data_IF_722296738894
#
_entry.id   IF_722296738894
#
_cell.length_a   1.000
_cell.length_b   1.000
_cell.length_c   1.000
_cell.angle_alpha   90.00
_cell.angle_beta   90.00
_cell.angle_gamma   90.00
#
_symmetry.space_group_name_H-M   'P 1'
#
loop_
_entity.id
_entity.type
_entity.pdbx_description
1 polymer ?
#
# COMPACT_ATOMS: atom_id res chain seq x y z
N UNK A 1 3.88 29.66 -21.01
CA UNK A 1 4.53 28.59 -20.53
C UNK A 1 6.31 28.64 -20.64
N UNK A 2 7.16 28.67 -19.43
CA UNK A 2 8.42 28.39 -19.66
C UNK A 2 8.88 27.36 -19.41
N UNK A 3 9.30 26.27 -20.28
CA UNK A 3 9.77 25.10 -20.21
C UNK A 3 11.63 25.12 -19.81
N UNK A 4 11.46 24.26 -18.98
CA UNK A 4 12.56 24.51 -17.83
C UNK A 4 13.28 22.98 -18.22
N UNK A 5 14.43 22.95 -18.91
CA UNK A 5 14.71 21.66 -19.20
C UNK A 5 16.44 21.92 -18.24
N UNK A 6 16.35 21.12 -17.10
CA UNK A 6 17.52 20.91 -16.05
C UNK A 6 18.59 20.18 -16.44
N UNK A 7 18.34 19.19 -17.62
CA UNK A 7 19.83 18.90 -18.26
C UNK A 7 19.47 19.23 -19.79
N UNK A 8 20.60 19.94 -20.00
CA UNK A 8 20.89 20.18 -21.36
C UNK A 8 21.40 18.88 -22.08
N UNK A 9 20.73 18.40 -22.80
CA UNK A 9 20.84 17.09 -23.43
C UNK A 9 21.85 17.43 -24.56
N UNK A 10 22.80 16.11 -24.91
CA UNK A 10 23.79 16.54 -25.85
C UNK A 10 23.00 16.89 -27.48
N UNK A 11 23.46 18.22 -27.88
CA UNK A 11 23.22 18.64 -29.27
C UNK A 11 22.82 17.47 -30.63
N UNK A 12 23.77 16.51 -30.31
CA UNK A 12 23.96 15.55 -31.37
C UNK A 12 23.43 13.96 -30.51
N UNK A 13 22.76 14.02 -29.90
CA UNK A 13 21.84 13.02 -28.94
C UNK A 13 20.70 12.33 -30.34
N UNK A 14 21.40 11.32 -30.56
CA UNK A 14 19.95 10.51 -31.66
C UNK A 14 18.94 9.67 -30.82
N UNK A 15 19.30 9.82 -29.64
CA UNK A 15 18.67 8.74 -28.99
C UNK A 15 18.24 9.60 -27.39
N UNK A 16 17.37 10.33 -27.68
CA UNK A 16 16.79 11.12 -27.12
C UNK A 16 16.32 10.36 -25.16
N UNK A 17 15.48 9.18 -25.72
CA UNK A 17 14.66 8.71 -24.88
C UNK A 17 16.13 7.60 -23.64
N UNK A 18 17.15 7.03 -24.17
CA UNK A 18 18.50 7.15 -23.05
C UNK A 18 18.54 8.05 -22.17
N UNK A 19 19.01 9.52 -23.11
CA UNK A 19 19.29 10.66 -22.35
C UNK A 19 18.13 10.79 -20.98
N UNK A 20 16.92 10.77 -21.66
CA UNK A 20 16.31 11.00 -20.48
C UNK A 20 15.97 9.81 -19.84
N UNK A 21 16.32 8.65 -19.67
CA UNK A 21 16.40 7.75 -18.84
C UNK A 21 17.90 7.98 -17.99
N UNK A 22 18.99 8.31 -18.55
CA UNK A 22 19.94 8.93 -17.80
C UNK A 22 20.06 9.99 -16.88
N UNK A 23 19.19 11.08 -17.74
CA UNK A 23 18.89 12.28 -17.03
C UNK A 23 17.90 11.89 -15.48
N UNK A 24 17.22 10.77 -15.33
CA UNK A 24 16.64 10.28 -14.31
C UNK A 24 17.58 9.29 -13.48
N UNK A 25 18.28 9.06 -13.54
CA UNK A 25 19.61 8.38 -12.88
C UNK A 25 19.22 6.63 -13.16
N UNK A 26 18.99 6.55 -14.40
CA UNK A 26 18.71 4.94 -15.18
C UNK A 26 20.41 4.76 -15.90
N UNK A 27 21.23 4.31 -14.83
CA UNK A 27 22.82 4.16 -15.58
C UNK A 27 22.70 3.50 -16.94
N UNK A 28 21.83 2.39 -16.73
CA UNK A 28 22.12 1.49 -17.97
C UNK A 28 20.84 1.50 -18.71
N UNK A 29 19.97 2.63 -19.53
CA UNK A 29 19.05 2.58 -20.08
C UNK A 29 18.79 1.51 -21.28
N UNK A 30 19.82 0.59 -22.25
CA UNK A 30 19.01 -0.99 -22.82
C UNK A 30 18.78 -1.44 -21.64
N UNK A 31 19.32 -2.17 -20.78
CA UNK A 31 18.99 -2.72 -19.67
C UNK A 31 17.48 -2.90 -18.83
N UNK A 32 17.31 -1.18 -18.61
CA UNK A 32 16.17 -1.07 -18.16
C UNK A 32 15.23 -0.87 -19.51
N UNK A 33 15.08 -1.04 -20.18
CA UNK A 33 13.95 -1.22 -21.25
C UNK A 33 13.90 -2.93 -21.97
N UNK A 34 15.04 -3.64 -21.77
CA UNK A 34 14.98 -4.97 -21.73
C UNK A 34 15.01 -5.66 -20.80
N UNK A 35 14.41 -5.36 -19.19
CA UNK A 35 14.99 -5.99 -17.89
C UNK A 35 13.89 -7.23 -18.25
N UNK A 36 14.71 -8.38 -17.67
CA UNK A 36 14.38 -9.40 -17.08
C UNK A 36 14.68 -10.19 -16.15
N UNK A 37 14.36 -11.61 -16.21
CA UNK A 37 14.35 -12.45 -14.50
C UNK A 37 16.15 -11.88 -13.86
N UNK A 38 17.38 -11.82 -14.59
CA UNK A 38 18.57 -11.56 -14.08
C UNK A 38 18.48 -10.02 -13.10
N UNK A 39 17.74 -9.36 -13.35
CA UNK A 39 17.22 -8.30 -12.33
C UNK A 39 16.92 -8.67 -11.10
N UNK A 40 16.53 -9.58 -10.55
CA UNK A 40 15.74 -10.34 -9.08
C UNK A 40 16.97 -10.45 -8.31
N UNK A 41 17.11 -9.84 -7.16
CA UNK A 41 17.76 -9.94 -6.21
C UNK A 41 17.82 -11.17 -5.43
N UNK A 42 18.54 -11.91 -4.99
CA UNK A 42 18.66 -12.79 -3.49
C UNK A 42 17.40 -13.02 -2.51
N UNK A 43 16.65 -13.06 -2.93
CA UNK A 43 15.57 -12.79 -1.48
C UNK A 43 16.68 -13.07 0.08
N UNK A 44 17.68 -14.22 -0.39
CA UNK A 44 18.01 -14.46 1.15
C UNK A 44 19.28 -13.20 1.86
N UNK A 45 19.66 -12.44 1.00
CA UNK A 45 20.15 -11.43 1.64
C UNK A 45 19.69 -10.54 2.25
N UNK A 46 18.13 -10.52 2.43
CA UNK A 46 17.00 -9.84 3.56
C UNK A 46 17.88 -10.32 4.81
N UNK A 47 17.44 -9.52 5.62
CA UNK A 47 17.40 -9.84 7.55
C UNK A 47 16.84 -10.70 7.82
N UNK A 48 16.90 -11.66 8.43
CA UNK A 48 16.22 -12.52 9.21
C UNK A 48 15.22 -13.28 7.97
N UNK A 49 15.76 -13.52 6.43
CA UNK A 49 14.65 -14.56 5.79
C UNK A 49 14.94 -15.87 5.86
N UNK A 50 16.22 -16.44 6.36
CA UNK A 50 16.40 -17.91 6.57
C UNK A 50 15.67 -18.45 7.57
N UNK A 51 15.51 -17.26 8.50
CA UNK A 51 14.60 -17.95 10.08
C UNK A 51 13.08 -17.49 9.39
N UNK A 52 12.59 -16.80 9.26
CA UNK A 52 11.76 -16.63 8.42
C UNK A 52 10.89 -17.28 7.64
N UNK A 53 11.67 -17.80 6.97
CA UNK A 53 11.62 -19.36 5.79
C UNK A 53 11.47 -20.27 6.55
N UNK A 54 12.39 -21.15 6.97
CA UNK A 54 12.35 -22.17 8.17
C UNK A 54 11.44 -22.26 9.52
N UNK A 55 10.71 -21.26 9.89
CA UNK A 55 9.68 -20.85 10.47
C UNK A 55 8.49 -20.94 9.96
N UNK A 56 8.80 -20.51 8.78
CA UNK A 56 7.40 -20.80 7.91
C UNK A 56 6.72 -21.91 7.66
N UNK A 57 7.96 -23.00 7.04
CA UNK A 57 7.91 -24.33 6.71
C UNK A 57 7.87 -24.84 8.15
N UNK A 58 8.07 -24.53 9.13
CA UNK A 58 7.69 -25.46 10.69
C UNK A 58 5.90 -25.36 11.14
N UNK A 59 5.18 -23.99 10.51
CA UNK A 59 3.76 -23.33 10.90
C UNK A 59 3.08 -24.78 9.37
N UNK A 60 3.83 -24.80 8.37
CA UNK A 60 3.18 -25.17 7.41
C UNK A 60 3.07 -26.64 7.01
N UNK A 61 3.88 -27.14 7.95
CA UNK A 61 4.38 -28.65 8.23
C UNK A 61 2.68 -29.43 9.34
N UNK A 62 2.60 -28.63 9.90
CA UNK A 62 1.27 -28.65 10.46
C UNK A 62 0.44 -29.49 9.46
N UNK A 63 -0.87 -30.26 10.01
CA UNK A 63 -1.63 -30.66 9.41
C UNK A 63 -2.74 -29.73 9.03
N UNK A 64 -3.25 -28.68 10.10
CA UNK A 64 -4.37 -27.76 9.83
C UNK A 64 -3.98 -26.81 10.41
N UNK A 65 -3.06 -25.71 9.91
CA UNK A 65 -2.61 -24.76 10.50
C UNK A 65 -3.22 -23.69 10.50
N UNK A 66 -3.37 -22.92 11.64
CA UNK A 66 -4.02 -21.50 11.99
C UNK A 66 -3.33 -20.16 12.02
N UNK A 67 -3.42 -19.83 11.07
CA UNK A 67 -2.62 -18.20 10.64
C UNK A 67 -3.22 -16.97 10.72
N UNK A 68 -3.27 -16.06 11.57
CA UNK A 68 -3.75 -15.18 11.47
C UNK A 68 -2.85 -13.90 11.16
N UNK A 69 -3.42 -13.40 9.99
CA UNK A 69 -2.64 -12.46 8.94
C UNK A 69 -3.34 -11.25 9.07
N UNK A 70 -2.57 -10.41 9.11
CA UNK A 70 -2.84 -8.41 9.78
C UNK A 70 -3.16 -8.16 8.04
N UNK A 71 -4.33 -7.21 7.85
CA UNK A 71 -4.54 -6.57 6.38
C UNK A 71 -4.33 -5.25 6.81
N UNK A 72 -3.24 -4.29 6.57
CA UNK A 72 -3.06 -3.06 6.80
C UNK A 72 -3.94 -2.07 5.70
N UNK A 73 -4.02 -1.08 6.32
CA UNK A 73 -5.35 -0.19 5.96
C UNK A 73 -5.55 0.86 4.45
N UNK A 74 -4.27 -0.20 3.69
CA UNK A 74 -4.08 0.27 2.29
C UNK A 74 -3.93 -0.70 1.24
N UNK A 75 -3.67 -0.31 -0.08
CA UNK A 75 -3.77 -1.31 -1.14
C UNK A 75 -2.69 -2.10 -0.95
N UNK A 76 -1.15 -1.46 -0.40
CA UNK A 76 -0.27 -2.38 -0.39
C UNK A 76 -0.56 -3.62 0.64
N UNK A 77 -0.58 -3.12 2.13
CA UNK A 77 -1.31 -4.03 2.98
C UNK A 77 -2.74 -5.25 2.64
N UNK A 78 -3.38 -4.82 1.44
CA UNK A 78 -4.54 -5.90 0.89
C UNK A 78 -3.59 -6.76 0.08
N UNK A 79 -3.02 -6.22 -0.84
CA UNK A 79 -2.25 -7.12 -1.92
C UNK A 79 -0.98 -7.92 -1.22
N UNK A 80 -0.64 -7.79 -0.24
CA UNK A 80 0.49 -8.38 1.02
C UNK A 80 0.21 -9.48 1.35
N UNK A 81 -1.15 -9.28 2.27
CA UNK A 81 -2.30 -10.25 2.80
C UNK A 81 -2.57 -11.19 1.88
N UNK A 82 -2.90 -10.88 0.45
CA UNK A 82 -3.59 -11.66 -0.11
C UNK A 82 -2.37 -12.32 -0.73
N UNK A 83 -1.08 -12.21 -1.66
CA UNK A 83 -0.34 -12.78 -1.42
C UNK A 83 0.46 -13.87 -0.49
N UNK A 84 0.64 -13.50 0.81
CA UNK A 84 1.06 -14.09 1.81
C UNK A 84 -0.03 -15.21 1.97
N UNK A 85 -1.26 -15.20 2.12
CA UNK A 85 -2.44 -16.11 1.96
C UNK A 85 -2.29 -17.14 0.74
N UNK A 86 -2.15 -16.66 -0.21
CA UNK A 86 -2.66 -17.48 -1.37
C UNK A 86 -1.67 -18.49 -1.52
N UNK A 87 -0.24 -18.10 -1.41
CA UNK A 87 0.65 -18.38 -1.36
C UNK A 87 1.05 -19.94 0.07
N UNK A 88 0.30 -19.44 0.94
CA UNK A 88 0.97 -20.47 2.03
C UNK A 88 -1.01 -21.26 1.72
N UNK A 89 -1.83 -20.95 0.87
CA UNK A 89 -2.78 -22.31 0.70
C UNK A 89 -2.30 -23.31 -0.41
N UNK A 90 -1.25 -22.69 -1.49
CA UNK A 90 -0.56 -23.34 -2.40
C UNK A 90 0.21 -24.75 -1.61
N UNK A 91 1.15 -24.04 -0.81
CA UNK A 91 2.28 -24.38 0.07
C UNK A 91 1.30 -25.94 0.86
N UNK A 92 0.15 -25.46 1.62
CA UNK A 92 -0.66 -26.29 2.40
C UNK A 92 -1.90 -25.60 2.56
N UNK A 93 -2.67 -26.67 1.53
CA UNK A 93 -4.13 -26.70 1.35
C UNK A 93 -5.19 -26.37 2.62
N UNK A 94 -4.58 -27.20 3.60
CA UNK A 94 -5.45 -27.36 4.67
C UNK A 94 -5.26 -25.95 5.70
N UNK A 95 -4.59 -24.67 5.09
CA UNK A 95 -4.23 -23.75 6.05
C UNK A 95 -5.36 -22.91 6.58
N UNK A 96 -5.67 -22.93 7.47
CA UNK A 96 -6.98 -21.82 8.27
C UNK A 96 -6.62 -20.54 8.47
N UNK A 97 -7.50 -19.85 7.50
CA UNK A 97 -6.77 -17.88 7.81
C UNK A 97 -8.26 -17.18 8.49
N UNK A 98 -7.16 -16.33 9.30
CA UNK A 98 -7.85 -15.76 10.20
C UNK A 98 -7.46 -14.23 9.83
N UNK A 99 -8.38 -13.07 9.54
CA UNK A 99 -7.93 -11.77 8.83
C UNK A 99 -8.33 -10.55 9.97
N UNK A 100 -7.04 -9.81 9.81
CA UNK A 100 -7.49 -8.70 11.50
C UNK A 100 -7.71 -7.47 9.68
N UNK A 101 -8.43 -7.13 10.18
CA UNK A 101 -8.74 -5.70 8.41
C UNK A 101 -9.08 -4.60 9.34
N UNK A 102 -8.30 -3.73 9.50
CA UNK A 102 -8.59 -2.19 10.25
C UNK A 102 -9.94 -1.69 10.05
N UNK A 103 -10.96 -1.14 10.82
CA UNK A 103 -12.13 -0.28 11.03
C UNK A 103 -11.76 0.88 9.95
N UNK A 104 -10.68 1.48 10.30
CA UNK A 104 -10.12 3.17 9.83
C UNK A 104 -9.23 3.24 8.80
N UNK A 105 -8.17 3.93 9.70
CA UNK A 105 -7.06 4.22 8.61
C UNK A 105 -5.99 4.01 9.80
N UNK A 106 -5.67 2.88 10.34
CA UNK A 106 -4.74 2.53 11.53
C UNK A 106 -3.58 1.51 10.43
N UNK A 107 -2.86 1.37 11.24
CA UNK A 107 -1.85 0.60 11.13
C UNK A 107 -1.16 -0.29 12.28
N UNK A 108 -0.64 -1.54 11.68
CA UNK A 108 0.39 -2.04 13.05
C UNK A 108 -0.61 -3.14 13.45
N UNK A 109 -0.67 -3.77 14.27
CA UNK A 109 -1.47 -4.40 15.29
C UNK A 109 -1.94 -4.13 16.48
N UNK A 110 -2.04 -3.06 17.19
CA UNK A 110 -2.63 -2.31 18.13
C UNK A 110 -4.15 -2.54 18.48
N UNK A 111 -5.20 -1.69 17.20
CA UNK A 111 -6.59 -1.87 17.19
C UNK A 111 -7.14 -3.55 16.78
N UNK A 112 -6.45 -4.36 16.65
CA UNK A 112 -6.29 -6.00 15.84
C UNK A 112 -6.14 -6.84 17.38
N UNK A 113 -5.18 -7.08 18.44
CA UNK A 113 -4.81 -7.53 19.51
C UNK A 113 -5.85 -8.46 20.04
N UNK A 114 -7.15 -7.87 20.18
CA UNK A 114 -8.08 -8.82 20.92
C UNK A 114 -8.57 -9.74 19.89
N UNK A 115 -8.16 -9.47 19.03
CA UNK A 115 -8.95 -10.56 18.19
C UNK A 115 -8.11 -11.94 17.60
N UNK A 116 -6.69 -11.95 18.35
CA UNK A 116 -6.08 -12.75 18.16
C UNK A 116 -6.26 -13.77 19.04
N UNK A 117 -6.51 -15.27 18.88
CA UNK A 117 -6.57 -16.31 19.97
C UNK A 117 -5.58 -16.89 19.81
N UNK A 118 -5.06 -17.30 21.11
CA UNK A 118 -4.10 -18.33 21.85
C UNK A 118 -4.32 -19.55 21.28
N UNK A 119 -5.34 -19.97 20.16
CA UNK A 119 -5.29 -21.01 19.42
C UNK A 119 -4.27 -20.97 18.05
N UNK A 120 -4.18 -19.74 17.49
CA UNK A 120 -3.31 -19.40 16.24
C UNK A 120 -2.08 -19.54 16.31
N UNK A 121 -1.29 -20.54 15.22
CA UNK A 121 0.10 -20.85 15.18
C UNK A 121 0.70 -20.36 14.47
N UNK A 122 0.65 -18.87 14.04
CA UNK A 122 1.19 -18.06 13.12
C UNK A 122 0.68 -16.74 13.37
N UNK A 123 1.23 -15.92 13.55
CA UNK A 123 0.74 -14.07 13.27
C UNK A 123 1.63 -13.99 11.99
N UNK A 124 1.29 -13.54 10.89
CA UNK A 124 1.79 -12.94 9.60
C UNK A 124 1.39 -11.60 9.92
N UNK A 125 2.74 -10.63 9.38
CA UNK A 125 2.27 -9.40 9.92
C UNK A 125 2.65 -9.11 8.46
N UNK A 126 2.02 -8.51 6.91
CA UNK A 126 2.74 -7.91 5.77
C UNK A 126 2.65 -6.37 5.95
N UNK A 127 3.20 -5.55 5.51
CA UNK A 127 3.30 -4.64 5.37
C UNK A 127 3.07 -3.15 6.58
N UNK A 128 3.27 -3.77 7.67
CA UNK A 128 3.67 -3.28 9.07
C UNK A 128 3.94 -3.68 9.90
N UNK A 129 4.16 -3.02 11.42
CA UNK A 129 4.47 -3.82 12.57
C UNK A 129 6.12 -3.86 12.76
N UNK A 130 6.99 -2.96 12.10
CA UNK A 130 8.26 -3.39 12.37
C UNK A 130 8.78 -2.60 13.68
N UNK A 131 8.32 -1.85 14.41
CA UNK A 131 8.41 -1.15 15.27
C UNK A 131 7.79 -1.40 16.72
N UNK A 132 6.42 -2.08 16.61
CA UNK A 132 5.81 -2.40 17.41
C UNK A 132 6.07 -3.51 18.48
N UNK A 133 7.07 -3.71 19.38
CA UNK A 133 8.13 -4.49 20.07
C UNK A 133 6.78 -4.67 21.25
N UNK A 134 6.40 -3.60 21.78
CA UNK A 134 5.40 -3.78 23.03
C UNK A 134 4.31 -5.11 22.47
N UNK A 135 3.84 -4.68 21.33
CA UNK A 135 3.00 -5.55 21.12
C UNK A 135 3.38 -7.36 20.78
N UNK A 136 4.32 -6.94 19.90
CA UNK A 136 5.14 -8.05 19.25
C UNK A 136 5.19 -9.29 20.91
N UNK A 137 5.89 -8.38 21.85
CA UNK A 137 5.64 -8.98 23.01
C UNK A 137 4.65 -9.79 24.08
N UNK A 138 3.19 -9.08 24.00
CA UNK A 138 2.32 -9.39 24.29
C UNK A 138 1.53 -10.47 23.77
N UNK A 139 1.83 -10.89 22.30
CA UNK A 139 1.70 -11.81 21.22
C UNK A 139 2.54 -12.77 21.67
N UNK A 140 3.80 -12.88 21.96
CA UNK A 140 4.68 -13.69 21.95
C UNK A 140 4.40 -14.66 23.47
N UNK A 141 4.21 -13.85 24.22
CA UNK A 141 3.88 -14.43 25.80
C UNK A 141 2.48 -15.25 25.84
N UNK A 142 1.84 -15.33 24.51
CA UNK A 142 0.70 -16.03 24.26
C UNK A 142 1.26 -17.45 23.94
N UNK A 143 2.64 -17.50 23.53
CA UNK A 143 3.22 -18.63 22.73
C UNK A 143 3.14 -18.26 21.49
N UNK A 144 2.40 -17.47 20.85
CA UNK A 144 2.71 -17.23 19.21
C UNK A 144 3.99 -16.81 18.33
N UNK A 145 4.01 -17.54 17.29
CA UNK A 145 5.70 -16.87 16.55
C UNK A 145 5.10 -15.86 15.90
N UNK A 146 5.75 -14.48 15.49
CA UNK A 146 5.33 -13.16 14.60
C UNK A 146 6.43 -13.81 13.28
N UNK A 147 5.80 -13.31 12.19
CA UNK A 147 6.74 -13.04 10.63
C UNK A 147 6.53 -11.58 10.58
N UNK A 148 6.95 -11.32 10.46
CA UNK A 148 6.72 -9.65 9.42
C UNK A 148 7.33 -9.38 8.23
N UNK A 149 6.79 -9.23 7.25
CA UNK A 149 7.14 -8.67 5.85
C UNK A 149 7.05 -7.41 5.58
N UNK A 150 7.77 -6.62 5.76
CA UNK A 150 7.55 -4.51 6.13
C UNK A 150 8.97 -3.81 5.33
N UNK A 151 8.52 -3.01 5.04
CA UNK A 151 9.57 -1.84 4.03
C UNK A 151 9.39 -0.66 4.99
N UNK A 152 8.65 -0.25 5.94
CA UNK A 152 9.02 0.64 6.49
C UNK A 152 10.36 1.18 7.19
N UNK A 153 10.80 2.52 7.38
CA UNK A 153 11.84 2.75 8.06
C UNK A 153 11.75 2.11 9.70
N UNK A 154 12.49 1.78 10.41
CA UNK A 154 12.15 1.07 11.47
C UNK A 154 14.19 1.41 12.68
N UNK A 155 13.57 2.32 13.47
CA UNK A 155 14.83 2.47 14.38
C UNK A 155 15.22 1.64 15.06
N UNK A 156 14.06 0.16 15.24
CA UNK A 156 14.75 -1.21 16.19
C UNK A 156 15.04 -2.15 15.07
N UNK A 157 16.60 -1.89 15.41
CA UNK A 157 17.44 -3.31 14.41
C UNK A 157 17.21 -4.54 15.44
N UNK A 158 16.74 -4.96 16.29
CA UNK A 158 16.83 -5.97 17.04
C UNK A 158 15.35 -6.45 17.55
N UNK A 159 14.25 -7.43 16.78
CA UNK A 159 13.25 -7.38 17.67
C UNK A 159 13.15 -9.11 18.40
N UNK A 160 13.28 -9.13 19.49
CA UNK A 160 13.46 -10.58 20.31
C UNK A 160 12.96 -11.04 20.14
N UNK A 161 10.75 -11.03 20.06
CA UNK A 161 10.04 -11.59 19.80
C UNK A 161 9.01 -11.93 18.54
N UNK A 162 10.20 -11.39 17.49
CA UNK A 162 9.38 -11.09 15.87
C UNK A 162 10.47 -11.65 15.12
N UNK A 163 10.18 -12.31 14.24
CA UNK A 163 11.20 -12.38 12.84
C UNK A 163 11.01 -10.87 11.77
N UNK A 164 11.57 -10.01 12.13
CA UNK A 164 11.12 -8.72 10.83
C UNK A 164 12.07 -8.94 9.89
N UNK A 165 11.41 -9.36 8.61
CA UNK A 165 12.31 -9.22 7.43
C UNK A 165 11.88 -8.01 6.53
N UNK A 166 12.74 -7.00 6.82
CA UNK A 166 12.51 -5.83 6.04
C UNK A 166 13.58 -4.94 5.03
N UNK A 167 13.44 -4.75 3.63
CA UNK A 167 14.45 -4.26 3.54
C UNK A 167 15.06 -3.12 3.36
N UNK A 168 14.60 -1.99 4.42
CA UNK A 168 15.41 -1.24 4.86
C UNK A 168 15.94 -1.22 6.08
N UNK A 169 16.18 -2.54 6.19
CA UNK A 169 17.17 -3.20 7.99
C UNK A 169 18.22 -4.01 7.02
N UNK A 170 17.67 -4.29 5.58
CA UNK A 170 18.82 -5.16 5.10
C UNK A 170 19.51 -4.73 4.42
N UNK A 171 20.72 -3.77 4.29
CA UNK A 171 21.77 -3.08 3.57
C UNK A 171 22.45 -4.22 2.81
N UNK A 172 22.61 -5.34 3.06
CA UNK A 172 23.00 -6.28 1.69
C UNK A 172 22.60 -6.77 0.96
N UNK A 173 20.90 -6.40 0.67
CA UNK A 173 20.26 -7.13 0.16
C UNK A 173 20.36 -5.61 -1.16
N UNK A 174 20.31 -4.71 -1.23
CA UNK A 174 21.16 -3.53 -2.33
C UNK A 174 19.72 -2.57 -3.08
N UNK A 175 18.34 -3.48 -2.46
CA UNK A 175 17.06 -2.91 -3.19
C UNK A 175 16.01 -2.12 -1.95
N UNK A 176 16.48 -0.91 -1.52
CA UNK A 176 15.37 -0.18 -0.32
C UNK A 176 13.68 -0.01 -0.94
N UNK A 177 13.56 0.44 -2.68
CA UNK A 177 12.52 0.26 -2.98
C UNK A 177 11.59 -1.16 -3.31
N UNK A 178 11.29 -1.69 -2.41
CA UNK A 178 10.71 -2.88 -2.25
C UNK A 178 9.09 -2.16 -1.51
N UNK A 179 8.17 -2.85 -1.15
CA UNK A 179 7.06 -2.12 -0.72
C UNK A 179 6.73 -3.49 0.11
N UNK A 180 5.55 -3.80 1.01
CA UNK A 180 5.36 -4.67 1.78
C UNK A 180 4.82 -6.40 0.92
N UNK A 181 4.50 -6.00 -0.05
CA UNK A 181 3.85 -7.07 -1.20
C UNK A 181 5.39 -7.31 -2.21
N UNK A 182 6.41 -6.58 -2.10
CA UNK A 182 7.59 -6.65 -3.07
C UNK A 182 8.41 -7.78 -1.83
N UNK A 183 8.12 -7.12 -0.84
CA UNK A 183 9.34 -8.01 0.41
C UNK A 183 8.30 -9.53 0.64
N UNK A 184 7.18 -9.91 0.83
CA UNK A 184 5.96 -10.48 0.60
C UNK A 184 6.32 -11.64 -0.04
N UNK A 185 6.44 -11.37 -1.61
CA UNK A 185 6.82 -11.99 -2.60
C UNK A 185 7.79 -13.02 -2.38
N UNK A 186 9.23 -11.45 -2.28
CA UNK A 186 10.39 -12.57 -1.76
C UNK A 186 10.79 -13.38 -0.74
N UNK A 187 9.75 -13.46 0.07
CA UNK A 187 9.96 -14.94 1.14
C UNK A 187 8.93 -15.78 0.42
N UNK A 188 8.15 -15.76 -0.51
CA UNK A 188 7.62 -16.63 -1.21
C UNK A 188 8.55 -17.42 -2.35
N UNK A 189 9.31 -16.68 -2.90
CA UNK A 189 10.42 -17.33 -3.81
C UNK A 189 11.49 -17.60 -2.97
N UNK A 190 11.82 -17.46 -1.83
CA UNK A 190 12.92 -18.18 -1.15
C UNK A 190 12.44 -19.60 -0.68
N UNK A 191 10.94 -19.24 -0.31
CA UNK A 191 10.33 -20.83 0.43
C UNK A 191 10.08 -21.52 -0.58
N UNK A 192 10.19 -21.50 -2.38
CA UNK A 192 10.04 -22.47 -3.21
C UNK A 192 11.36 -22.71 -3.42
N UNK A 193 12.19 -21.67 -3.71
CA UNK A 193 13.76 -22.07 -3.80
C UNK A 193 14.38 -23.53 -2.50
N UNK A 194 14.12 -23.05 -1.25
CA UNK A 194 14.61 -24.03 -0.47
C UNK A 194 13.88 -25.24 -0.28
N UNK A 195 12.22 -25.17 -0.55
CA UNK A 195 11.31 -26.26 -0.18
C UNK A 195 10.65 -27.28 -1.47
N UNK A 196 10.57 -26.41 -2.69
CA UNK A 196 9.98 -26.75 -4.06
C UNK A 196 10.85 -26.65 -5.14
N UNK A 197 11.77 -27.46 -5.95
CA UNK A 197 12.58 -27.01 -6.68
C UNK A 197 12.24 -26.21 -7.56
N UNK A 198 11.24 -25.26 -7.93
CA UNK A 198 10.85 -24.16 -8.41
C UNK A 198 10.06 -23.30 -7.94
N UNK A 199 10.19 -22.14 -8.67
CA UNK A 199 9.40 -20.73 -8.09
C UNK A 199 7.93 -20.89 -8.91
N UNK A 200 7.43 -21.66 -9.52
CA UNK A 200 5.93 -22.10 -9.48
C UNK A 200 4.55 -21.19 -8.99
N UNK A 201 5.15 -21.42 -7.67
CA UNK A 201 3.89 -20.95 -6.88
C UNK A 201 3.68 -19.82 -6.58
N UNK A 202 5.27 -19.28 -6.34
CA UNK A 202 5.11 -17.71 -5.90
C UNK A 202 4.92 -16.44 -7.32
N UNK A 203 5.39 -16.99 -8.33
CA UNK A 203 5.15 -16.40 -10.02
C UNK A 203 3.43 -15.84 -10.14
N UNK A 204 2.48 -16.85 -8.93
CA UNK A 204 1.28 -16.06 -9.55
C UNK A 204 1.12 -14.86 -8.58
N UNK A 205 1.75 -14.63 -7.87
CA UNK A 205 1.96 -13.66 -7.70
C UNK A 205 2.16 -11.71 -8.07
N UNK A 206 2.48 -11.96 -8.89
CA UNK A 206 3.95 -10.98 -9.40
C UNK A 206 2.71 -9.54 -9.74
N UNK A 207 1.56 -10.26 -9.99
CA UNK A 207 0.38 -8.78 -10.22
C UNK A 207 0.58 -8.35 -9.08
N UNK A 208 -0.01 -9.25 -8.13
CA UNK A 208 -0.22 -8.80 -6.70
C UNK A 208 0.96 -7.61 -6.58
N UNK A 209 2.33 -8.22 -6.55
CA UNK A 209 3.29 -7.63 -5.79
C UNK A 209 3.54 -6.16 -6.53
N UNK A 210 3.08 -6.02 -8.08
CA UNK A 210 3.10 -5.19 -9.41
C UNK A 210 2.26 -3.60 -8.51
N UNK A 211 0.77 -4.59 -8.40
CA UNK A 211 -0.46 -3.31 -7.90
C UNK A 211 0.10 -2.82 -6.40
N UNK A 212 0.69 -3.51 -5.50
CA UNK A 212 1.16 -3.24 -4.23
C UNK A 212 2.24 -1.97 -4.23
N UNK A 213 3.51 -2.36 -4.86
CA UNK A 213 4.64 -1.18 -5.48
C UNK A 213 4.45 -0.17 -6.16
N UNK A 214 3.32 -0.40 -6.68
CA UNK A 214 2.91 1.25 -7.69
C UNK A 214 2.00 2.13 -6.89
N UNK A 215 1.01 1.07 -6.17
CA UNK A 215 0.26 2.00 -4.86
C UNK A 215 0.92 2.60 -3.91
N UNK A 216 2.21 1.82 -3.64
CA UNK A 216 3.23 2.75 -2.58
C UNK A 216 3.67 3.81 -3.23
N UNK A 217 3.80 3.69 -4.21
CA UNK A 217 4.66 4.76 -5.04
C UNK A 217 6.22 4.32 -5.09
N UNK A 218 6.14 3.07 -4.83
CA UNK A 218 8.14 2.91 -4.97
C UNK A 218 8.81 3.18 -6.40
N UNK A 219 10.21 3.33 -6.21
CA UNK A 219 11.06 4.49 -7.16
C UNK A 219 10.88 2.65 -8.17
N UNK A 220 10.58 2.79 -9.38
CA UNK A 220 10.48 2.37 -10.71
C UNK A 220 12.44 2.10 -11.14
N UNK A 221 13.10 3.48 -10.67
CA UNK A 221 14.52 3.58 -11.27
C UNK A 221 15.37 1.95 -10.93
N UNK A 222 15.06 1.20 -9.59
CA UNK A 222 15.62 -0.04 -9.69
C UNK A 222 14.96 -0.65 -10.24
N UNK A 223 16.36 -1.61 -10.96
CA UNK A 223 15.54 -2.74 -11.89
C UNK A 223 14.77 -3.67 -11.66
N UNK A 224 15.13 -4.04 -10.20
CA UNK A 224 14.36 -5.66 -9.71
C UNK A 224 12.70 -4.91 -9.56
N UNK A 225 12.66 -3.84 -9.12
CA UNK A 225 11.14 -3.03 -8.62
C UNK A 225 10.77 -2.82 -10.15
N UNK A 226 11.42 -2.31 -10.79
CA UNK A 226 10.93 -2.25 -12.43
C UNK A 226 10.29 -3.49 -13.20
N UNK A 227 11.45 -4.91 -12.73
CA UNK A 227 11.33 -6.11 -13.80
C UNK A 227 9.81 -6.35 -12.56
N UNK A 228 9.55 -6.67 -11.77
CA UNK A 228 8.63 -6.79 -10.90
C UNK A 228 7.06 -6.61 -11.47
N UNK A 229 7.23 -5.00 -11.38
CA UNK A 229 6.13 -4.20 -12.13
C UNK A 229 5.80 -4.48 -13.08
N UNK A 230 6.70 -4.80 -14.24
CA UNK A 230 6.30 -4.97 -15.84
C UNK A 230 5.93 -6.31 -15.65
N UNK A 231 6.13 -7.30 -15.26
CA UNK A 231 5.78 -8.36 -15.36
C UNK A 231 4.76 -9.05 -14.63
N UNK A 232 4.38 -8.37 -13.49
CA UNK A 232 3.38 -8.39 -12.89
C UNK A 232 2.18 -7.98 -13.88
N UNK A 233 2.74 -6.31 -14.23
CA UNK A 233 1.60 -5.85 -15.15
C UNK A 233 1.05 -6.29 -16.63
N UNK A 234 2.40 -6.73 -17.29
CA UNK A 234 2.35 -7.70 -18.50
C UNK A 234 0.92 -9.08 -18.74
N UNK A 235 1.17 -9.50 -17.20
CA UNK A 235 0.31 -10.58 -17.68
C UNK A 235 -0.51 -10.87 -15.70
N UNK A 236 -1.76 -10.08 -15.83
CA UNK A 236 -2.77 -10.08 -14.51
C UNK A 236 -3.29 -11.43 -14.12
N UNK A 237 -3.08 -12.12 -13.03
CA UNK A 237 -3.78 -13.48 -13.18
C UNK A 237 -5.21 -13.40 -11.95
N UNK A 238 -4.72 -12.33 -11.05
CA UNK A 238 -5.68 -12.07 -10.29
C UNK A 238 -6.84 -12.16 -10.65
N UNK A 239 -8.19 -12.73 -10.60
CA UNK A 239 -9.32 -12.61 -11.04
C UNK A 239 -9.92 -11.37 -10.23
N UNK A 240 -9.87 -10.84 -8.98
CA UNK A 240 -10.28 -9.50 -8.26
C UNK A 240 -10.14 -8.51 -8.90
N UNK A 241 -8.44 -8.34 -9.64
CA UNK A 241 -7.55 -7.53 -9.97
C UNK A 241 -8.51 -7.52 -11.35
N UNK A 242 -8.37 -8.68 -12.14
CA UNK A 242 -9.04 -8.67 -13.88
C UNK A 242 -10.60 -8.27 -13.90
N UNK A 243 -11.39 -8.84 -12.82
CA UNK A 243 -12.85 -7.94 -12.96
C UNK A 243 -12.79 -6.38 -12.39
N UNK A 244 -11.84 -5.65 -11.84
CA UNK A 244 -11.80 -4.60 -11.69
C UNK A 244 -11.33 -3.63 -12.79
N UNK A 245 -10.09 -4.20 -13.30
CA UNK A 245 -9.45 -3.85 -14.88
C UNK A 245 -10.59 -3.54 -15.81
N UNK A 246 -11.73 -4.69 -15.90
CA UNK A 246 -12.66 -4.67 -17.01
C UNK A 246 -13.65 -3.72 -16.23
N UNK A 247 -14.30 -3.11 -15.42
CA UNK A 247 -14.75 -2.75 -14.26
C UNK A 247 -14.78 -0.82 -15.20
N UNK A 248 -13.19 -0.72 -15.33
CA UNK A 248 -12.68 0.53 -15.50
C UNK A 248 -12.29 0.73 -17.16
N UNK A 249 -13.05 0.00 -17.65
CA UNK A 249 -12.53 -0.78 -19.29
C UNK A 249 -12.48 1.10 -19.89
N UNK A 250 -13.58 2.01 -19.59
CA UNK A 250 -13.73 3.48 -20.36
C UNK A 250 -12.68 4.51 -19.56
N UNK A 251 -12.03 4.09 -18.64
CA UNK A 251 -10.99 4.84 -17.74
C UNK A 251 -9.74 4.57 -18.84
N UNK A 252 -9.68 3.33 -19.17
CA UNK A 252 -8.45 2.80 -19.37
C UNK A 252 -8.01 2.49 -20.58
N UNK A 253 -9.45 3.41 -21.25
CA UNK A 253 -9.49 3.25 -22.82
C UNK A 253 -9.16 2.13 -23.79
N UNK A 254 -9.61 1.27 -23.27
CA UNK A 254 -9.60 -0.69 -23.50
C UNK A 254 -8.51 -0.95 -24.33
N UNK A 255 -7.41 -0.58 -23.19
CA UNK A 255 -6.13 -1.13 -23.39
C UNK A 255 -6.18 -2.52 -23.31
N UNK A 256 -5.42 -2.59 -23.65
CA UNK A 256 -5.08 -4.78 -23.35
C UNK A 256 -3.95 -4.41 -22.60
N UNK A 257 -3.04 -4.06 -22.39
CA UNK A 257 -2.23 -3.69 -21.29
C UNK A 257 -1.84 -2.60 -20.27
N UNK A 258 -1.83 -2.97 -19.72
CA UNK A 258 -1.26 -2.09 -18.55
C UNK A 258 -0.02 -1.09 -18.11
N UNK A 259 -0.78 -0.01 -17.56
CA UNK A 259 1.38 0.35 -17.32
C UNK A 259 0.93 1.13 -15.89
N UNK A 260 2.34 1.44 -15.05
CA UNK A 260 2.18 1.98 -14.32
C UNK A 260 1.28 2.81 -13.37
N UNK A 261 1.40 3.75 -14.22
CA UNK A 261 0.13 5.40 -14.75
C UNK A 261 -1.62 4.38 -14.13
N UNK A 262 -1.64 3.30 -15.34
CA UNK A 262 -3.10 3.31 -15.14
C UNK A 262 -3.17 2.60 -13.41
N UNK A 263 -2.17 1.39 -12.88
CA UNK A 263 -2.73 1.06 -11.84
C UNK A 263 -2.06 2.52 -10.67
N UNK A 264 -1.45 3.59 -10.76
CA UNK A 264 -1.29 5.04 -9.69
C UNK A 264 -2.72 5.86 -9.49
N UNK A 265 -3.68 5.89 -11.09
CA UNK A 265 -4.67 7.14 -11.23
C UNK A 265 -5.12 6.13 -11.47
N UNK A 266 -5.66 5.03 -11.54
CA UNK A 266 -6.95 4.53 -11.60
C UNK A 266 -7.72 2.58 -10.57
N UNK A 267 -6.59 2.14 -10.85
CA UNK A 267 -6.62 0.49 -10.25
C UNK A 267 -6.43 1.34 -8.40
N UNK A 268 -5.77 1.87 -8.01
CA UNK A 268 -5.23 2.00 -6.62
C UNK A 268 -5.98 2.79 -5.99
N UNK A 269 -6.47 3.74 -6.87
CA UNK A 269 -7.56 4.67 -5.97
C UNK A 269 -8.80 4.17 -5.30
N UNK A 270 -9.24 3.43 -6.36
CA UNK A 270 -10.68 2.49 -6.27
C UNK A 270 -10.68 1.81 -5.19
N UNK A 271 -9.29 0.94 -5.19
CA UNK A 271 -9.38 0.29 -4.13
C UNK A 271 -9.24 1.02 -2.60
N UNK A 272 -7.84 1.89 -2.75
CA UNK A 272 -8.24 2.82 -1.33
C UNK A 272 -9.23 3.88 -1.19
N UNK A 273 -10.05 3.91 -1.81
CA UNK A 273 -11.62 4.33 -1.67
C UNK A 273 -12.37 3.62 -1.07
N UNK A 274 -12.38 2.39 -1.17
CA UNK A 274 -13.21 1.39 -0.78
C UNK A 274 -12.45 1.30 0.88
N UNK A 275 -11.21 0.84 0.92
CA UNK A 275 -10.57 0.70 2.26
C UNK A 275 -10.74 1.97 3.14
N UNK A 276 -10.71 3.19 2.65
CA UNK A 276 -11.62 4.36 3.36
C UNK A 276 -12.60 4.39 3.60
N UNK A 277 -13.55 4.43 3.10
CA UNK A 277 -14.47 4.99 3.26
C UNK A 277 -15.59 3.83 2.99
N UNK A 278 -15.47 2.84 2.40
CA UNK A 278 -16.54 1.74 2.96
C UNK A 278 -16.48 1.19 3.28
N UNK A 279 -18.07 0.38 4.05
CA UNK A 279 -18.01 -0.52 5.26
C UNK A 279 -17.44 -1.75 5.58
N UNK A 280 -17.42 -2.61 6.58
CA UNK A 280 -16.18 -3.44 7.19
C UNK A 280 -16.66 -4.54 5.66
N UNK A 281 -18.26 -5.08 5.90
CA UNK A 281 -18.37 -6.06 4.55
C UNK A 281 -17.87 -5.87 3.47
N UNK A 282 -18.27 -4.13 2.85
CA UNK A 282 -17.58 -4.22 1.76
C UNK A 282 -15.77 -4.86 1.41
N UNK A 283 -15.58 -4.16 2.51
CA UNK A 283 -13.47 -4.47 2.59
C UNK A 283 -13.27 -6.02 2.76
N UNK A 284 -13.87 -6.76 3.44
CA UNK A 284 -14.01 -8.14 3.10
C UNK A 284 -14.41 -8.80 1.81
N UNK A 285 -15.85 -8.24 0.94
CA UNK A 285 -15.66 -8.43 -0.07
C UNK A 285 -14.70 -7.96 -1.11
N UNK A 286 -13.36 -6.94 -0.75
CA UNK A 286 -12.64 -7.08 -1.30
C UNK A 286 -11.34 -7.60 -1.32
N UNK A 287 -11.41 -7.92 -0.18
CA UNK A 287 -10.14 -8.72 0.33
C UNK A 287 -10.19 -9.85 -0.12
N UNK A 288 -11.78 -10.77 -0.23
CA UNK A 288 -11.90 -12.22 -0.61
C UNK A 288 -12.18 -12.40 -1.85
N UNK A 289 -12.33 -11.13 -2.74
CA UNK A 289 -12.48 -10.97 -4.42
C UNK A 289 -10.67 -11.24 -4.40
N UNK A 290 -9.46 -10.82 -4.25
CA UNK A 290 -8.39 -10.87 -3.64
C UNK A 290 -7.36 -12.31 -4.07
N UNK A 291 -8.66 -12.80 -2.70
CA UNK A 291 -8.28 -14.47 -2.58
C UNK A 291 -8.22 -15.42 -3.91
N UNK A 292 -9.78 -14.90 -4.21
CA UNK A 292 -10.81 -16.11 -4.88
C UNK A 292 -11.81 -15.42 -5.78
N UNK A 293 -11.45 -14.65 -6.54
CA UNK A 293 -12.88 -13.58 -7.16
C UNK A 293 -13.10 -14.06 -8.29
N UNK A 294 -12.91 -15.23 -8.45
CA UNK A 294 -13.93 -16.59 -9.49
C UNK A 294 -14.91 -16.98 -9.09
N UNK A 295 -15.06 -17.07 -7.05
CA UNK A 295 -15.89 -17.51 -6.29
C UNK A 295 -17.46 -17.40 -6.66
N UNK A 296 -18.49 -18.29 -6.42
CA UNK A 296 -19.31 -17.63 -6.73
C UNK A 296 -20.31 -17.16 -5.51
N UNK A 297 -21.21 -16.11 -5.87
CA UNK A 297 -21.45 -15.48 -4.04
C UNK A 297 -22.92 -14.91 -4.65
N UNK A 298 -24.07 -15.07 -3.32
CA UNK A 298 -24.98 -14.20 -3.32
C UNK A 298 -25.01 -12.75 -3.71
N UNK A 299 -25.90 -12.58 -4.81
CA UNK A 299 -25.97 -11.32 -5.78
C UNK A 299 -26.30 -9.93 -4.53
N UNK A 300 -25.19 -8.66 -4.11
CA UNK A 300 -25.76 -7.62 -3.82
C UNK A 300 -26.15 -6.60 -4.83
N UNK A 301 -26.94 -6.79 -5.86
CA UNK A 301 -26.98 -5.59 -7.16
C UNK A 301 -28.50 -5.25 -6.57
N UNK A 302 -28.63 -3.93 -6.69
CA UNK A 302 -29.96 -3.39 -6.15
C UNK A 302 -30.57 -4.07 -7.41
N UNK A 303 -32.05 -4.69 -6.17
CA UNK A 303 -33.38 -5.23 -6.97
C UNK A 303 -32.77 -6.28 -7.17
N UNK A 304 -31.44 -7.21 -6.73
CA UNK A 304 -31.28 -8.71 -7.21
C UNK A 304 -32.50 -9.72 -6.52
N UNK A 305 -32.87 -10.50 -6.76
CA UNK A 305 -34.16 -11.45 -6.29
C UNK A 305 -32.85 -12.67 -5.44
N UNK A 306 -34.56 -13.03 -4.61
CA UNK A 306 -33.33 -13.95 -3.84
C UNK A 306 -32.84 -15.35 -4.66
N UNK A 307 -31.88 -16.15 -4.33
CA UNK A 307 -31.06 -16.76 -4.68
C UNK A 307 -30.62 -16.33 -6.10
N UNK A 308 -30.38 -14.89 -6.30
CA UNK A 308 -30.16 -14.83 -7.29
C UNK A 308 -28.15 -14.43 -7.29
N UNK A 309 -27.10 -14.75 -7.93
CA UNK A 309 -25.67 -15.11 -7.99
C UNK A 309 -25.18 -14.10 -8.84
N UNK A 310 -23.91 -14.08 -8.44
CA UNK A 310 -22.92 -13.30 -9.19
C UNK A 310 -21.48 -13.38 -8.91
N UNK A 311 -20.35 -13.60 -9.94
CA UNK A 311 -19.12 -13.83 -9.38
C UNK A 311 -18.28 -12.54 -8.31
N UNK A 312 -17.79 -13.05 -7.37
CA UNK A 312 -17.18 -12.19 -6.24
C UNK A 312 -16.55 -11.04 -7.11
N UNK A 313 -15.63 -11.39 -7.71
CA UNK A 313 -15.01 -10.03 -8.01
C UNK A 313 -15.51 -9.41 -9.17
N UNK A 314 -16.75 -9.40 -10.10
CA UNK A 314 -17.54 -8.67 -10.22
C UNK A 314 -17.69 -7.71 -9.07
N UNK A 315 -18.91 -8.66 -8.39
CA UNK A 315 -19.06 -8.19 -7.24
C UNK A 315 -18.53 -6.78 -6.78
N UNK A 316 -17.56 -7.37 -6.16
CA UNK A 316 -16.31 -6.28 -5.47
C UNK A 316 -16.30 -4.89 -6.41
N UNK A 317 -15.55 -5.86 -7.90
CA UNK A 317 -15.22 -4.56 -8.64
C UNK A 317 -16.28 -3.35 -8.65
N UNK A 318 -17.84 -3.62 -9.07
CA UNK A 318 -19.12 -2.63 -8.69
C UNK A 318 -18.87 -1.76 -7.56
N UNK A 319 -18.81 -2.87 -6.14
CA UNK A 319 -18.67 -1.97 -5.40
C UNK A 319 -17.35 -0.90 -5.14
N UNK A 320 -16.04 -1.60 -5.47
CA UNK A 320 -15.33 -0.34 -6.01
C UNK A 320 -15.96 1.11 -6.44
N UNK A 321 -16.33 0.76 -7.58
CA UNK A 321 -16.39 1.55 -8.32
C UNK A 321 -17.30 2.62 -7.96
N UNK A 322 -18.62 1.97 -7.16
CA UNK A 322 -19.81 3.01 -6.60
C UNK A 322 -19.07 3.55 -5.16
N UNK A 323 -17.73 3.13 -4.41
CA UNK A 323 -17.66 3.74 -3.07
C UNK A 323 -16.58 4.60 -3.69
N UNK A 324 -16.03 4.51 -4.70
CA UNK A 324 -14.90 5.62 -5.23
C UNK A 324 -15.74 7.13 -5.73
N UNK A 325 -16.87 6.56 -6.43
CA UNK A 325 -17.81 7.91 -6.73
C UNK A 325 -18.66 8.41 -5.21
N UNK A 326 -18.78 7.89 -4.40
CA UNK A 326 -19.22 8.43 -2.87
C UNK A 326 -18.02 9.00 -2.11
N UNK A 327 -17.18 8.41 -2.62
CA UNK A 327 -15.35 9.17 -1.78
C UNK A 327 -15.69 10.71 -2.40
N UNK A 328 -15.83 10.26 -4.01
CA UNK A 328 -15.64 11.80 -4.85
C UNK A 328 -16.66 13.04 -4.01
N UNK A 329 -17.77 12.44 -3.97
CA UNK A 329 -19.16 13.10 -3.55
C UNK A 329 -18.67 13.87 -2.26
N UNK A 330 -18.14 12.77 -1.04
CA UNK A 330 -18.08 13.29 0.12
C UNK A 330 -16.50 14.57 0.01
N UNK A 331 -15.70 14.20 -1.19
CA UNK A 331 -14.60 14.95 -1.16
C UNK A 331 -15.26 16.78 -1.36
N UNK A 332 -15.66 16.51 -2.23
CA UNK A 332 -16.09 17.73 -3.04
C UNK A 332 -17.06 18.27 -2.04
N UNK A 333 -17.90 18.30 -1.19
CA UNK A 333 -18.70 18.53 0.01
C UNK A 333 -17.59 18.76 0.80
N UNK A 334 -16.91 18.37 1.49
CA UNK A 334 -15.67 18.89 2.45
C UNK A 334 -14.76 20.04 1.62
N UNK A 335 -14.63 19.77 0.44
CA UNK A 335 -13.90 21.31 -0.24
C UNK A 335 -14.77 22.74 -0.08
N UNK A 336 -15.85 22.11 -0.15
CA UNK A 336 -16.80 23.58 0.01
C UNK A 336 -16.65 23.90 1.56
N UNK A 337 -17.38 23.27 2.44
CA UNK A 337 -16.61 23.70 4.15
C UNK A 337 -15.53 24.38 4.12
N UNK A 338 -14.54 23.60 3.60
CA UNK A 338 -13.09 24.60 3.93
C UNK A 338 -12.88 25.26 3.11
N UNK A 339 -13.90 25.75 1.72
CA UNK A 339 -12.97 26.86 0.95
C UNK A 339 -14.07 28.30 1.94
N UNK A 340 -15.10 27.69 2.44
CA UNK A 340 -15.53 28.72 2.84
C UNK A 340 -15.20 29.02 4.67
N UNK A 341 -14.56 28.33 5.21
CA UNK A 341 -13.56 28.32 6.02
C UNK A 341 -12.75 28.94 5.96
N UNK A 342 -12.06 28.97 4.82
CA UNK A 342 -10.31 29.42 4.16
C UNK A 342 -10.73 30.82 4.34
N UNK A 343 -12.16 31.53 3.13
CA UNK A 343 -12.39 33.00 3.48
C UNK A 343 -12.70 33.28 4.35
N UNK A 344 -13.45 33.19 5.65
CA UNK A 344 -14.42 33.62 6.80
C UNK A 344 -12.77 33.93 7.58
N UNK A 345 -11.89 32.67 7.40
CA UNK A 345 -10.45 33.28 8.37
C UNK A 345 -9.68 34.32 8.07
N UNK A 346 -9.83 34.33 6.44
CA UNK A 346 -8.79 34.98 6.17
C UNK A 346 -7.58 34.32 5.44
N UNK A 347 -7.75 32.87 5.75
CA UNK A 347 -6.11 32.51 5.87
C UNK A 347 -5.30 32.22 4.59
N UNK A 348 -6.00 33.02 3.26
CA UNK A 348 -5.24 33.40 2.30
C UNK A 348 -4.05 34.55 2.13
N UNK A 349 -3.51 34.89 3.54
CA UNK A 349 -2.91 36.18 3.32
C UNK A 349 -1.51 35.39 4.05
N UNK A 350 -1.52 34.09 4.52
CA UNK A 350 -0.84 33.20 5.04
C UNK A 350 -0.22 32.17 4.01
N UNK A 351 1.42 32.20 4.41
CA UNK A 351 2.25 31.23 3.60
C UNK A 351 1.79 29.88 3.75
N UNK A 352 1.02 29.53 4.81
CA UNK A 352 0.63 28.01 5.45
C UNK A 352 -0.98 28.24 5.65
N UNK A 353 -1.23 27.05 4.81
CA UNK A 353 -2.82 26.95 5.27
C UNK A 353 -3.54 26.17 6.59
N UNK A 354 -3.26 27.29 7.92
CA UNK A 354 -3.87 25.98 8.82
C UNK A 354 -5.18 26.11 9.08
N UNK A 355 -5.95 24.73 8.86
CA UNK A 355 -7.52 24.73 8.48
C UNK A 355 -8.20 23.88 9.65
N UNK A 356 -8.75 24.82 10.82
CA UNK A 356 -9.02 23.89 11.55
C UNK A 356 -10.73 23.05 11.24
N UNK A 357 -10.83 21.77 11.65
CA UNK A 357 -11.88 21.06 11.36
C UNK A 357 -12.38 20.50 12.34
N UNK A 358 -14.01 20.45 12.76
CA UNK A 358 -14.59 20.03 13.90
C UNK A 358 -15.39 19.09 13.69
N UNK A 359 -16.36 18.14 14.66
CA UNK A 359 -17.02 17.57 14.15
C UNK A 359 -18.24 17.99 13.37
N UNK A 360 -18.79 19.36 14.01
CA UNK A 360 -19.80 20.29 12.93
C UNK A 360 -19.64 20.20 11.52
N UNK A 361 -18.20 20.08 10.63
CA UNK A 361 -17.77 20.51 9.62
C UNK A 361 -18.42 19.02 8.85
N UNK A 362 -18.51 18.18 9.57
CA UNK A 362 -18.97 16.59 8.64
C UNK A 362 -18.11 16.07 8.29
N UNK A 363 -16.95 16.35 8.50
CA UNK A 363 -15.27 15.62 7.49
C UNK A 363 -14.91 15.02 8.34
N UNK A 364 -15.25 13.66 7.62
CA UNK A 364 -15.09 12.45 7.92
C UNK A 364 -13.03 12.04 8.34
N UNK A 365 -12.25 11.87 8.91
CA UNK A 365 -10.95 11.83 9.17
C UNK A 365 -10.00 10.93 8.38
N UNK A 366 -10.89 10.18 7.20
CA UNK A 366 -10.07 9.47 6.40
C UNK A 366 -10.21 10.24 4.83
N UNK A 367 -10.84 11.62 4.92
CA UNK A 367 -10.35 11.99 4.11
C UNK A 367 -10.00 13.73 4.31
N UNK A 368 -9.52 13.73 5.37
CA UNK A 368 -8.54 14.94 5.64
C UNK A 368 -7.15 14.58 4.49
N UNK A 369 -6.74 14.13 4.49
CA UNK A 369 -5.44 14.05 3.45
C UNK A 369 -5.79 13.87 1.97
N UNK A 370 -6.90 13.97 1.48
CA UNK A 370 -7.69 14.24 -0.03
C UNK A 370 -7.58 15.47 -0.27
N UNK A 371 -8.82 15.87 1.07
CA UNK A 371 -9.20 17.69 0.78
C UNK A 371 -7.79 18.37 1.19
N UNK A 372 -6.86 18.07 2.39
CA UNK A 372 -5.70 19.06 2.19
C UNK A 372 -4.73 19.16 0.89
N UNK A 373 -4.64 17.41 0.14
CA UNK A 373 -3.91 17.47 -1.20
C UNK A 373 -4.79 18.49 -2.30
N UNK A 374 -6.26 18.62 -2.47
CA UNK A 374 -6.78 19.46 -3.24
C UNK A 374 -6.77 20.97 -3.14
N UNK A 375 -6.48 21.51 -2.12
CA UNK A 375 -6.47 22.37 -1.17
C UNK A 375 -4.93 23.09 -1.25
N UNK A 376 -3.89 22.00 -1.70
CA UNK A 376 -2.68 22.62 -2.27
C UNK A 376 -2.63 22.50 -3.55
N UNK A 377 -3.17 21.81 -4.27
CA UNK A 377 -3.60 22.14 -6.15
C UNK A 377 -4.02 23.21 -6.09
N UNK A 378 -5.35 23.56 -5.28
CA UNK A 378 -6.05 25.04 -6.06
C UNK A 378 -5.47 26.36 -5.58
N UNK A 379 -4.33 26.46 -4.17
CA UNK A 379 -3.97 27.61 -3.96
C UNK A 379 -2.69 27.73 -3.77
N UNK A 380 -1.82 26.71 -4.26
CA UNK A 380 -0.52 26.26 -4.27
C UNK A 380 0.35 26.87 -3.11
N UNK A 381 -0.36 26.06 -2.15
CA UNK A 381 0.46 26.79 -0.51
C UNK A 381 0.02 25.20 -0.06
N UNK A 382 1.15 25.10 1.05
CA UNK A 382 1.05 23.85 1.98
C UNK A 382 0.01 23.86 2.98
N UNK A 383 -0.83 22.91 3.47
CA UNK A 383 -1.62 23.09 3.99
C UNK A 383 -1.84 21.88 4.98
N UNK A 384 -2.12 22.14 6.13
CA UNK A 384 -2.71 21.77 7.07
C UNK A 384 -4.14 21.12 7.36
N UNK A 385 -4.63 20.15 7.25
CA UNK A 385 -6.09 20.01 7.81
C UNK A 385 -5.82 19.41 9.57
N UNK A 386 -6.51 20.32 10.49
CA UNK A 386 -6.58 19.79 11.80
C UNK A 386 -7.84 19.70 12.49
N UNK A 387 -8.05 18.35 13.06
CA UNK A 387 -9.00 18.12 14.10
C UNK A 387 -8.59 18.55 15.49
N UNK A 388 -9.56 19.19 16.25
CA UNK A 388 -8.97 18.68 17.79
C UNK A 388 -10.12 17.22 17.94
N UNK A 389 -9.56 16.76 18.88
CA UNK A 389 -9.48 15.58 19.77
C UNK A 389 -9.95 15.54 20.76
N UNK A 390 -10.87 14.90 21.57
CA UNK A 390 -11.41 14.75 22.87
C UNK A 390 -9.99 15.22 23.92
N UNK A 391 -8.88 14.84 23.67
CA UNK A 391 -8.13 14.58 24.58
C UNK A 391 -7.59 16.30 24.66
N UNK A 392 -7.75 17.11 23.40
CA UNK A 392 -7.56 18.49 23.45
C UNK A 392 -6.14 18.76 22.63
N UNK A 393 -6.08 17.63 21.85
CA UNK A 393 -5.06 17.62 21.05
C UNK A 393 -5.21 18.01 19.56
N UNK A 394 -4.50 18.92 18.62
CA UNK A 394 -4.82 18.45 17.11
C UNK A 394 -4.35 17.18 16.49
N UNK A 395 -5.08 16.34 15.58
CA UNK A 395 -4.83 15.28 14.78
C UNK A 395 -5.66 15.72 13.36
N UNK A 396 -4.17 15.68 12.44
CA UNK A 396 -4.91 16.13 10.99
C UNK A 396 -3.67 15.48 9.86
N UNK A 397 -4.06 15.65 8.76
CA UNK A 397 -3.03 15.88 7.49
C UNK A 397 -2.59 16.89 7.15
N UNK A 398 -1.27 17.09 6.78
CA UNK A 398 -0.77 17.81 6.17
C UNK A 398 -0.22 17.48 4.50
N UNK A 399 0.17 18.70 3.72
CA UNK A 399 0.43 18.42 2.56
C UNK A 399 0.72 19.29 1.95
N UNK A 400 1.92 19.68 0.87
CA UNK A 400 2.52 20.44 0.40
C UNK A 400 2.81 19.65 -1.16
N UNK A 401 3.32 21.08 -1.96
CA UNK A 401 3.53 21.04 -3.58
C UNK A 401 5.11 20.36 -3.30
N UNK A 402 5.42 19.26 -4.64
CA UNK A 402 7.18 19.13 -4.28
C UNK A 402 7.16 20.31 -5.16
N UNK A 403 8.55 20.32 -4.83
CA UNK A 403 9.77 21.21 -5.27
C UNK A 403 9.44 22.54 -5.01
N UNK A 404 9.29 22.65 -2.88
CA UNK A 404 9.27 24.04 -2.63
C UNK A 404 10.45 24.17 -2.24
N UNK A 405 11.09 25.64 -2.27
CA UNK A 405 12.10 25.88 -1.17
C UNK A 405 12.17 25.42 -0.21
N UNK A 406 10.86 25.07 0.69
CA UNK A 406 10.94 24.60 1.83
C UNK A 406 11.93 23.38 2.14
N UNK A 407 12.06 22.57 1.00
CA UNK A 407 12.57 20.95 1.40
C UNK A 407 11.54 20.17 1.81
N UNK A 408 11.82 18.97 3.14
CA UNK A 408 10.90 18.88 3.46
C UNK A 408 9.84 19.11 4.34
N UNK A 409 8.33 18.77 4.26
CA UNK A 409 7.31 19.42 4.90
C UNK A 409 7.40 19.02 6.24
N UNK A 410 7.85 17.41 6.10
CA UNK A 410 7.99 16.77 7.51
C UNK A 410 9.07 17.39 8.48
N UNK A 411 10.13 17.52 7.78
CA UNK A 411 11.18 18.06 8.46
C UNK A 411 11.01 19.48 9.25
N UNK A 412 10.57 20.21 8.35
CA UNK A 412 9.91 21.86 8.76
C UNK A 412 8.85 21.45 9.93
N UNK A 413 7.98 20.72 9.92
CA UNK A 413 7.38 20.54 10.82
C UNK A 413 8.06 20.00 12.16
N UNK A 414 8.71 18.90 12.04
CA UNK A 414 9.54 18.61 13.12
C UNK A 414 10.24 19.38 13.68
N UNK A 415 11.15 20.43 13.22
CA UNK A 415 11.94 21.46 13.46
C UNK A 415 11.24 22.55 14.20
N UNK A 416 9.50 22.53 13.82
CA UNK A 416 8.69 23.30 15.25
C UNK A 416 8.43 23.53 16.72
N UNK A 417 8.84 22.21 16.94
CA UNK A 417 8.60 21.46 18.22
C UNK A 417 7.46 21.48 18.61
N UNK A 418 6.24 22.00 17.34
CA UNK A 418 5.21 22.32 18.08
C UNK A 418 4.19 20.93 17.67
N UNK A 419 4.45 19.61 17.28
CA UNK A 419 4.22 17.94 16.89
C UNK A 419 4.69 17.48 17.98
N UNK A 420 4.11 16.61 18.50
CA UNK A 420 4.70 15.44 19.25
C UNK A 420 4.95 14.26 17.95
N UNK A 421 4.27 14.05 17.20
CA UNK A 421 4.45 12.69 16.43
C UNK A 421 4.08 13.77 15.44
N UNK A 422 5.07 13.38 14.14
CA UNK A 422 5.01 13.29 12.58
C UNK A 422 5.13 12.27 12.24
N UNK A 423 4.37 11.67 11.20
CA UNK A 423 4.77 10.61 10.50
C UNK A 423 4.47 11.10 8.45
N UNK A 424 5.46 10.39 7.45
CA UNK A 424 5.31 10.17 6.50
C UNK A 424 6.51 10.97 5.58
N UNK A 425 6.35 10.04 4.01
CA UNK A 425 7.88 10.19 3.35
C UNK A 425 8.84 11.68 3.55
N UNK A 426 10.31 11.26 3.30
CA UNK A 426 10.91 12.53 3.05
C UNK A 426 11.12 12.77 1.58
N UNK A 427 10.83 12.24 0.60
CA UNK A 427 10.51 12.53 -0.82
C UNK A 427 9.72 13.36 -0.67
N UNK A 428 10.09 14.35 -2.03
CA UNK A 428 9.18 15.50 -2.71
C UNK A 428 7.82 15.51 -3.51
N UNK A 429 6.98 14.23 -2.97
CA UNK A 429 6.15 14.26 -3.16
C UNK A 429 5.24 13.86 -2.50
N UNK A 430 5.39 14.64 -1.22
CA UNK A 430 4.95 14.10 0.01
C UNK A 430 3.70 14.46 0.64
N UNK A 431 2.99 13.42 0.90
CA UNK A 431 1.57 13.31 1.65
C UNK A 431 1.65 13.02 2.68
N UNK A 432 1.93 14.32 3.75
CA UNK A 432 1.88 13.39 5.75
C UNK A 432 0.58 13.86 6.30
N UNK A 433 0.31 12.51 7.33
CA UNK A 433 -0.41 12.54 8.49
C UNK A 433 0.53 13.23 9.64
N UNK A 434 0.06 14.31 10.43
CA UNK A 434 0.56 14.52 11.53
C UNK A 434 -0.55 14.04 12.49
#
# INVERSE_FOLDING_TARGET
MKFYCENKLPKDSFDYLDDILRARGIENPDLYRHVDESALLSGWKLRNMREGVEKLHEILCKDSPRIFIVVDADTDGYTSAAIASGYMKLANEKCQFKFGIHEGKQHGIEDILDQIESSTDLLFIPDASSSEIDFHKQVNEMGIPIIICDHHLCDVYDNPYAIVINNQMSPEYGNPTLCGAGVTLKLCQCYDEEYFDDNSRSNNFYDLAAVGLVSDMMLLSNEETHYIVQRGLNHIQNAGLKALVRALHFSLKDRTELYPVDVAFFIAPHINALIRVGTQEEKYILFEALLDGNRIVQSLKRGAKPGEIEILGEQAARIMVNVKKKQQTLVDKALEVVEAKIHKLGLLDNKILLIPVTDEDGIHSSLTGLVAMKCVARYHKPTLLLRECDDGNLKGSARAEANTDMGSFKDYLEHTNLFEYTAGRNVAHNTFTA
#
